data_IF_384083427274
#
_entry.id   IF_384083427274
#
_cell.length_a   1.000
_cell.length_b   1.000
_cell.length_c   1.000
_cell.angle_alpha   90.00
_cell.angle_beta   90.00
_cell.angle_gamma   90.00
#
_symmetry.space_group_name_H-M   'P 1'
#
loop_
_entity.id
_entity.type
_entity.pdbx_description
1 polymer ?
#
# COMPACT_ATOMS: atom_id res chain seq x y z
N UNK A 1 -3.32 5.76 0.47
CA UNK A 1 -4.32 4.57 0.49
C UNK A 1 -3.92 3.77 1.22
N UNK A 2 -5.18 3.45 2.74
CA UNK A 2 -4.65 2.24 3.38
C UNK A 2 -5.49 1.23 3.24
N UNK A 3 -4.97 -0.24 2.40
CA UNK A 3 -5.77 -1.27 2.23
C UNK A 3 -5.55 -1.95 3.43
N UNK A 4 -6.05 -2.29 3.82
CA UNK A 4 -6.02 -3.58 4.85
C UNK A 4 -5.98 -4.81 4.24
N UNK A 5 -5.69 -5.95 4.56
CA UNK A 5 -5.96 -7.21 4.10
C UNK A 5 -7.21 -8.05 4.52
N UNK A 6 -7.71 -9.25 3.79
CA UNK A 6 -9.05 -9.66 4.23
C UNK A 6 -8.68 -10.06 5.93
N UNK A 7 -7.85 -10.07 6.29
CA UNK A 7 -7.02 -11.30 7.79
C UNK A 7 -7.11 -9.52 8.51
N UNK A 8 -6.28 -8.90 8.26
CA UNK A 8 -6.70 -7.55 8.75
C UNK A 8 -4.91 -7.75 10.33
N UNK A 9 -4.49 -8.49 8.75
CA UNK A 9 -2.62 -8.81 9.83
C UNK A 9 -1.75 -8.24 9.08
N UNK A 10 -1.93 -7.52 8.18
CA UNK A 10 -1.42 -7.01 7.26
C UNK A 10 -1.74 -5.35 6.60
N UNK A 11 -1.18 -4.17 6.55
CA UNK A 11 -1.88 -2.62 5.57
C UNK A 11 -0.85 -2.79 4.77
N UNK A 12 -1.46 -2.29 3.45
CA UNK A 12 -0.66 -1.78 2.45
C UNK A 12 -0.94 -0.46 2.38
N UNK A 13 0.35 0.46 2.26
CA UNK A 13 -0.09 1.68 2.45
C UNK A 13 0.57 2.54 0.81
N UNK A 14 -0.03 3.26 -0.03
CA UNK A 14 0.42 3.84 -0.88
C UNK A 14 0.36 5.15 -1.16
N UNK A 15 1.28 6.12 -1.13
CA UNK A 15 1.57 7.49 -0.91
C UNK A 15 1.55 7.88 -2.05
N UNK A 16 2.02 9.45 -2.26
CA UNK A 16 2.23 10.48 -3.33
C UNK A 16 1.54 9.98 -4.43
N UNK A 17 0.51 9.81 -4.43
CA UNK A 17 -0.44 9.63 -5.59
C UNK A 17 -0.76 10.80 -6.46
N UNK A 18 -1.17 11.26 -7.04
CA UNK A 18 -1.51 12.25 -8.31
C UNK A 18 -3.14 12.36 -7.65
N UNK A 19 -3.78 11.36 -7.60
CA UNK A 19 -5.14 11.41 -7.63
C UNK A 19 -5.81 9.90 -7.67
N UNK A 20 -7.16 9.52 -7.15
CA UNK A 20 -7.18 8.20 -6.90
C UNK A 20 -7.81 8.12 -8.36
N UNK A 21 -8.26 6.48 -8.45
CA UNK A 21 -8.95 5.77 -9.63
C UNK A 21 -10.52 6.04 -9.25
N UNK A 22 -10.77 6.41 -10.31
CA UNK A 22 -12.57 6.17 -10.18
C UNK A 22 -13.38 5.24 -9.19
N UNK A 23 -13.94 5.75 -8.37
CA UNK A 23 -14.87 4.69 -7.53
C UNK A 23 -13.72 4.69 -6.41
N UNK A 24 -12.84 4.68 -6.64
CA UNK A 24 -12.16 4.55 -5.12
C UNK A 24 -12.36 5.42 -3.49
N UNK A 25 -13.00 4.58 -2.74
CA UNK A 25 -13.31 5.00 -1.33
C UNK A 25 -13.28 4.33 -0.45
N UNK A 26 -13.53 5.17 1.01
CA UNK A 26 -12.94 4.38 2.38
C UNK A 26 -14.38 3.28 2.11
N UNK A 27 -13.74 2.10 2.94
CA UNK A 27 -14.82 0.63 3.33
C UNK A 27 -14.84 -0.18 1.39
N UNK A 28 -14.75 0.20 0.23
CA UNK A 28 -14.57 -0.21 -0.84
C UNK A 28 -13.29 -1.30 -0.77
N UNK A 29 -13.82 -2.90 -0.75
CA UNK A 29 -13.27 -3.65 -1.07
C UNK A 29 -12.09 -3.92 -2.56
N UNK A 30 -10.62 -4.01 -2.12
CA UNK A 30 -10.08 -4.09 -3.60
C UNK A 30 -9.45 -5.40 -3.62
N UNK A 31 -9.50 -5.77 -4.71
CA UNK A 31 -8.56 -7.38 -5.44
C UNK A 31 -7.41 -6.41 -6.19
N UNK A 32 -6.40 -7.81 -5.90
CA UNK A 32 -5.33 -7.95 -6.68
C UNK A 32 -5.56 -7.44 -8.06
N UNK A 33 -4.60 -6.54 -9.08
CA UNK A 33 -4.86 -5.85 -9.94
C UNK A 33 -5.78 -4.95 -9.94
N UNK A 34 -6.61 -4.78 -9.00
CA UNK A 34 -7.55 -3.32 -9.33
C UNK A 34 -6.83 -2.02 -9.34
N UNK A 35 -6.78 -1.07 -10.37
CA UNK A 35 -6.44 0.18 -10.35
C UNK A 35 -6.66 1.01 -9.01
N UNK A 36 -5.92 1.52 -8.37
CA UNK A 36 -6.60 2.28 -7.19
C UNK A 36 -6.23 4.18 -6.99
N UNK A 37 -4.94 4.68 -8.42
CA UNK A 37 -4.44 5.51 -8.17
C UNK A 37 -3.74 5.74 -9.44
N UNK A 38 -3.11 6.77 -9.46
CA UNK A 38 -1.99 7.27 -10.12
C UNK A 38 -0.45 8.02 -9.55
N UNK A 39 0.41 7.84 -9.69
CA UNK A 39 1.30 8.09 -9.22
C UNK A 39 1.75 9.52 -9.26
N UNK A 40 2.11 10.21 -8.31
CA UNK A 40 2.40 11.64 -8.81
C UNK A 40 3.86 12.09 -7.77
N UNK A 41 2.91 13.61 -6.65
CA UNK A 41 4.20 14.24 -5.97
C UNK A 41 3.73 14.66 -4.63
N UNK A 42 2.27 14.47 -4.24
CA UNK A 42 1.85 14.89 -3.60
C UNK A 42 2.32 14.25 -1.89
N UNK A 43 2.44 15.67 -1.26
CA UNK A 43 2.61 15.30 0.29
C UNK A 43 4.28 15.48 0.46
N UNK A 44 5.07 15.10 1.62
CA UNK A 44 6.45 15.30 1.61
C UNK A 44 7.24 14.10 0.68
N UNK A 45 7.06 14.53 -0.82
CA UNK A 45 7.80 13.74 -1.99
C UNK A 45 8.51 15.30 -2.53
N UNK A 46 9.64 15.28 -3.62
CA UNK A 46 10.42 15.90 -4.36
C UNK A 46 9.43 16.23 -5.49
N UNK A 47 9.06 17.32 -5.72
CA UNK A 47 8.40 17.92 -7.10
C UNK A 47 8.78 17.29 -8.13
N UNK A 48 10.14 16.88 -8.78
CA UNK A 48 10.60 16.58 -9.24
C UNK A 48 11.02 15.56 -9.73
N UNK A 49 10.68 14.26 -9.04
CA UNK A 49 10.65 12.73 -8.77
C UNK A 49 9.86 11.70 -8.72
N UNK A 50 8.57 12.13 -9.43
CA UNK A 50 7.22 11.05 -9.01
C UNK A 50 7.58 9.54 -8.73
N UNK A 51 7.06 9.26 -7.85
CA UNK A 51 6.95 7.71 -7.24
C UNK A 51 6.19 7.16 -6.00
N UNK A 52 5.88 6.18 -6.58
CA UNK A 52 4.99 5.38 -5.56
C UNK A 52 5.75 4.65 -4.23
N UNK A 53 5.28 5.89 -3.13
CA UNK A 53 5.97 5.31 -1.69
C UNK A 53 4.98 4.11 -1.44
N UNK A 54 5.34 3.07 -1.31
CA UNK A 54 4.88 1.74 -0.84
C UNK A 54 4.97 1.06 0.45
N UNK A 55 4.28 1.03 1.47
CA UNK A 55 4.80 -0.01 2.50
C UNK A 55 3.97 -0.78 3.07
N UNK A 56 4.49 -2.26 3.44
CA UNK A 56 4.08 -2.95 4.21
C UNK A 56 3.47 -3.36 5.74
N UNK A 57 2.69 -3.13 6.66
CA UNK A 57 2.86 -2.92 7.94
C UNK A 57 2.53 -3.87 8.22
N UNK A 58 2.89 -4.63 9.29
CA UNK A 58 2.22 -6.01 10.24
C UNK A 58 1.64 -4.82 11.19
N UNK A 59 -0.31 -5.27 11.21
CA UNK A 59 -0.54 -4.32 12.03
C UNK A 59 -0.50 -5.30 14.50
N UNK A 60 -0.76 -4.32 14.64
CA UNK A 60 -0.40 -4.64 15.96
C UNK A 60 -2.01 -5.08 16.51
N UNK A 61 -2.48 -5.49 17.90
CA UNK A 61 -3.53 -6.41 18.29
C UNK A 61 -4.66 -4.82 18.01
N UNK A 62 -4.78 -3.28 18.03
CA UNK A 62 -5.68 -2.33 18.23
C UNK A 62 -5.94 -2.64 16.35
N UNK A 63 -5.53 -2.96 15.53
CA UNK A 63 -5.70 -2.99 14.24
C UNK A 63 -5.43 -1.59 13.69
N UNK A 64 -4.49 -0.22 14.52
CA UNK A 64 -4.71 1.02 14.51
C UNK A 64 -3.45 1.19 12.89
N UNK A 65 -3.77 1.62 12.08
CA UNK A 65 -2.17 1.49 10.86
C UNK A 65 -1.56 2.54 11.65
N UNK A 66 -1.80 3.43 12.55
CA UNK A 66 -0.68 4.16 13.00
C UNK A 66 -0.72 4.38 14.52
N UNK A 67 -0.45 3.16 15.00
CA UNK A 67 -0.47 2.76 16.48
C UNK A 67 0.04 0.72 16.39
N UNK A 68 1.45 0.88 16.74
CA UNK A 68 1.79 -0.24 17.36
C UNK A 68 2.35 -1.20 16.21
N UNK A 69 2.09 -0.87 15.11
CA UNK A 69 2.64 -1.80 13.68
C UNK A 69 4.02 -2.04 13.35
N UNK A 70 4.18 -3.19 12.73
CA UNK A 70 5.59 -3.54 12.36
C UNK A 70 5.57 -3.07 10.75
N UNK A 71 6.79 -2.60 10.81
CA UNK A 71 6.67 -2.52 9.07
C UNK A 71 7.48 -3.14 8.55
N UNK A 72 7.43 -4.56 7.04
CA UNK A 72 8.14 -4.98 6.43
C UNK A 72 8.97 -4.45 5.31
N UNK A 73 10.20 -4.92 4.84
CA UNK A 73 10.87 -4.55 3.68
C UNK A 73 10.15 -5.49 2.82
N UNK A 74 9.49 -4.57 1.89
CA UNK A 74 8.71 -4.63 0.67
C UNK A 74 9.33 -5.93 -0.37
N UNK A 75 10.92 -5.25 -0.56
CA UNK A 75 11.74 -5.72 -1.96
C UNK A 75 11.74 -7.43 -1.35
N UNK A 76 11.90 -8.00 -0.35
CA UNK A 76 12.25 -9.35 -0.21
C UNK A 76 10.98 -10.17 -0.28
N UNK A 77 9.32 -9.73 -0.29
CA UNK A 77 8.63 -9.83 -0.08
C UNK A 77 8.17 -10.53 -2.11
N UNK A 78 8.41 -8.83 -2.76
CA UNK A 78 8.61 -9.41 -3.75
C UNK A 78 9.31 -10.38 -4.58
N UNK A 79 10.63 -10.55 -4.28
CA UNK A 79 11.70 -11.44 -4.58
C UNK A 79 11.21 -12.75 -4.72
N UNK A 80 10.53 -12.73 -3.18
CA UNK A 80 9.96 -14.55 -2.72
C UNK A 80 8.56 -14.50 -3.49
N UNK A 81 7.75 -13.54 -3.80
CA UNK A 81 6.87 -13.88 -4.98
C UNK A 81 7.26 -13.93 -5.95
N UNK A 82 8.14 -13.16 -7.06
CA UNK A 82 8.25 -13.82 -7.71
C UNK A 82 9.55 -14.95 -8.54
N UNK A 83 10.07 -15.62 -7.25
CA UNK A 83 10.77 -16.89 -7.40
C UNK A 83 9.46 -17.84 -7.53
N UNK A 84 8.81 -17.57 -6.39
CA UNK A 84 7.57 -18.34 -6.50
C UNK A 84 6.54 -18.96 -7.95
N UNK A 85 6.91 -18.13 -8.78
CA UNK A 85 6.04 -17.58 -9.60
C UNK A 85 4.79 -17.11 -9.98
N UNK A 86 4.85 -16.17 -8.53
CA UNK A 86 3.38 -15.94 -8.97
C UNK A 86 3.29 -14.24 -9.36
N UNK A 87 2.87 -14.13 -10.40
CA UNK A 87 2.78 -12.56 -10.72
C UNK A 87 1.68 -11.73 -10.37
#
# INVERSE_FOLDING_TARGET
IYQYDPTETYTYYYAHLDRYAEGIQEGRQLKRGDLIGYVGVTGNSDPTAPHLHLAILQLGPTKEWWHDTTPINPYGVFMSALAAGQR
#
